data_IF_228289103393
#
_entry.id   IF_228289103393
#
_cell.length_a   1.000
_cell.length_b   1.000
_cell.length_c   1.000
_cell.angle_alpha   90.00
_cell.angle_beta   90.00
_cell.angle_gamma   90.00
#
_symmetry.space_group_name_H-M   'P 1'
#
loop_
_entity.id
_entity.type
_entity.pdbx_description
1 polymer ?
#
# COMPACT_ATOMS: atom_id res chain seq x y z
N UNK A 1 -43.66 2.67 -56.16
CA UNK A 1 -43.97 2.48 -55.17
C UNK A 1 -42.99 2.74 -53.96
N UNK A 2 -42.32 4.15 -54.00
CA UNK A 2 -42.81 4.42 -52.29
C UNK A 2 -41.88 4.25 -51.83
N UNK A 3 -40.56 5.45 -51.78
CA UNK A 3 -40.70 6.92 -50.45
C UNK A 3 -40.47 6.15 -49.28
N UNK A 4 -39.63 6.18 -48.46
CA UNK A 4 -38.67 7.32 -48.45
C UNK A 4 -38.52 7.67 -46.67
N UNK A 5 -37.66 8.42 -45.72
CA UNK A 5 -37.44 9.54 -44.83
C UNK A 5 -37.63 8.84 -43.22
N UNK A 6 -36.69 9.44 -42.27
CA UNK A 6 -37.48 9.32 -41.58
C UNK A 6 -36.60 8.96 -40.03
N UNK A 7 -35.66 9.79 -39.28
CA UNK A 7 -34.97 10.19 -38.38
C UNK A 7 -35.83 9.83 -36.93
N UNK A 8 -34.92 9.90 -35.70
CA UNK A 8 -35.05 10.70 -34.73
C UNK A 8 -35.76 10.28 -33.70
N UNK A 9 -35.09 9.81 -32.54
CA UNK A 9 -35.28 10.52 -31.36
C UNK A 9 -35.49 9.28 -29.85
N UNK A 10 -34.70 9.05 -28.97
CA UNK A 10 -33.99 10.15 -28.05
C UNK A 10 -32.60 9.70 -27.32
N UNK A 11 -31.64 10.54 -27.85
CA UNK A 11 -30.53 10.36 -27.11
C UNK A 11 -29.55 11.48 -26.44
N UNK A 12 -30.45 11.81 -24.69
CA UNK A 12 -29.91 12.55 -24.05
C UNK A 12 -29.60 12.23 -22.89
N UNK A 13 -28.36 11.85 -22.09
CA UNK A 13 -27.40 13.36 -21.79
C UNK A 13 -25.62 12.66 -22.20
N UNK A 14 -25.13 13.53 -22.50
CA UNK A 14 -24.96 14.71 -22.30
C UNK A 14 -23.45 15.32 -22.19
N UNK A 15 -22.44 15.45 -22.86
CA UNK A 15 -21.32 15.92 -23.30
C UNK A 15 -21.09 17.20 -22.44
N UNK A 16 -20.37 17.49 -21.44
CA UNK A 16 -19.87 19.28 -21.24
C UNK A 16 -18.83 19.56 -20.22
N UNK A 17 -17.71 18.94 -20.52
CA UNK A 17 -16.82 20.55 -20.65
C UNK A 17 -17.00 21.35 -19.91
N UNK A 18 -15.95 21.93 -19.65
CA UNK A 18 -14.74 22.97 -19.23
C UNK A 18 -15.33 24.29 -19.70
N UNK A 19 -15.74 25.13 -19.03
CA UNK A 19 -14.88 26.84 -18.57
C UNK A 19 -15.81 27.36 -17.94
N UNK A 20 -14.96 27.88 -17.47
CA UNK A 20 -14.67 29.84 -17.28
C UNK A 20 -16.13 30.19 -17.04
N UNK A 21 -16.01 30.79 -15.43
CA UNK A 21 -16.61 32.61 -15.52
C UNK A 21 -17.21 32.71 -13.76
N UNK A 22 -16.59 33.99 -13.82
CA UNK A 22 -17.11 34.74 -12.68
C UNK A 22 -18.42 35.35 -12.89
N UNK A 23 -18.97 34.89 -11.45
CA UNK A 23 -20.46 35.69 -12.16
C UNK A 23 -21.44 35.59 -10.77
N UNK A 24 -21.84 36.46 -9.99
CA UNK A 24 -22.45 37.21 -8.52
C UNK A 24 -24.27 36.51 -8.90
N UNK A 25 -24.41 35.98 -8.11
CA UNK A 25 -26.03 35.94 -6.84
C UNK A 25 -26.94 35.66 -8.21
N UNK A 26 -27.92 34.81 -7.71
CA UNK A 26 -29.39 35.42 -7.42
C UNK A 26 -29.80 34.73 -6.17
N UNK A 27 -30.71 34.91 -4.65
CA UNK A 27 -31.59 34.40 -3.97
C UNK A 27 -32.71 34.78 -4.04
N UNK A 28 -33.61 33.56 -4.32
CA UNK A 28 -34.95 33.89 -4.13
C UNK A 28 -34.89 32.46 -2.72
N UNK A 29 -36.00 32.60 -2.02
CA UNK A 29 -36.89 33.88 -0.96
C UNK A 29 -37.82 33.17 -0.42
N UNK A 30 -37.43 33.01 0.54
CA UNK A 30 -38.74 32.71 1.90
C UNK A 30 -39.14 31.87 2.57
N UNK A 31 -39.71 31.68 3.74
CA UNK A 31 -39.37 32.43 4.96
C UNK A 31 -39.99 31.56 6.43
N UNK A 32 -38.73 31.79 7.07
CA UNK A 32 -39.33 31.05 9.18
C UNK A 32 -37.80 31.40 9.39
N UNK A 33 -37.73 33.50 10.36
CA UNK A 33 -36.69 33.89 10.97
C UNK A 33 -37.12 33.95 12.21
N UNK A 34 -36.00 34.09 13.06
CA UNK A 34 -35.52 35.43 14.18
C UNK A 34 -34.40 35.93 14.48
N UNK A 35 -34.22 36.96 14.69
CA UNK A 35 -32.94 37.92 13.97
C UNK A 35 -32.18 38.34 15.09
N UNK A 36 -30.91 38.65 15.19
CA UNK A 36 -30.29 39.55 15.15
C UNK A 36 -28.78 39.77 14.48
N UNK A 37 -28.70 40.29 13.54
CA UNK A 37 -27.98 41.39 13.23
C UNK A 37 -26.65 42.03 13.91
N UNK A 38 -25.91 42.13 13.18
CA UNK A 38 -25.16 43.69 13.15
C UNK A 38 -23.99 43.13 12.30
N UNK A 39 -23.83 44.33 11.68
CA UNK A 39 -22.86 44.46 10.50
C UNK A 39 -21.14 44.61 10.66
N UNK A 40 -20.34 44.35 10.15
CA UNK A 40 -19.46 44.77 10.44
C UNK A 40 -19.00 45.16 8.59
N UNK A 41 -18.55 46.02 7.93
CA UNK A 41 -18.17 46.39 6.91
C UNK A 41 -17.27 47.19 7.35
N UNK A 42 -15.97 46.67 6.81
CA UNK A 42 -14.58 48.62 6.53
C UNK A 42 -14.22 48.30 7.73
N UNK A 43 -12.57 48.53 7.06
CA UNK A 43 -11.39 48.95 7.73
C UNK A 43 -10.47 48.38 8.27
N UNK A 44 -9.36 48.34 8.13
CA UNK A 44 -7.89 47.96 8.50
C UNK A 44 -7.79 48.46 10.09
N UNK A 45 -7.07 47.70 10.24
CA UNK A 45 -5.44 47.50 11.01
C UNK A 45 -4.94 46.38 11.99
N UNK A 46 -3.53 45.87 11.85
CA UNK A 46 -2.99 44.81 13.05
C UNK A 46 -3.03 45.54 14.14
N UNK A 47 -2.45 44.49 15.27
CA UNK A 47 -1.96 43.38 15.21
C UNK A 47 -2.04 42.36 16.51
N UNK A 48 -1.74 41.23 16.77
CA UNK A 48 -1.45 40.19 18.02
C UNK A 48 -2.55 40.05 18.64
N UNK A 49 -3.14 38.79 18.17
CA UNK A 49 -3.00 36.94 19.88
C UNK A 49 -3.33 36.10 19.11
N UNK A 50 -2.16 35.83 19.95
CA UNK A 50 -1.96 33.69 19.86
C UNK A 50 -2.85 33.22 18.83
N UNK A 51 -1.38 32.10 18.22
CA UNK A 51 -1.54 30.61 17.84
C UNK A 51 -2.27 30.21 19.20
N UNK A 52 -3.12 29.74 19.39
CA UNK A 52 -3.83 28.64 20.58
C UNK A 52 -3.04 27.20 19.39
N UNK A 53 -2.02 26.90 20.04
CA UNK A 53 -1.86 25.65 20.17
C UNK A 53 -2.90 24.26 20.96
N UNK A 54 -4.05 23.88 19.73
CA UNK A 54 -4.74 22.95 20.57
C UNK A 54 -4.04 21.87 20.21
N UNK A 55 -3.25 21.10 21.56
CA UNK A 55 -3.03 19.74 21.89
C UNK A 55 -4.17 18.83 22.19
N UNK A 56 -3.84 18.82 20.83
CA UNK A 56 -4.98 17.45 20.24
C UNK A 56 -4.70 15.88 21.11
N UNK A 57 -4.69 16.11 22.46
CA UNK A 57 -4.61 14.77 23.49
C UNK A 57 -5.77 13.47 22.70
N UNK A 58 -5.66 12.84 21.21
CA UNK A 58 -6.60 12.05 21.08
C UNK A 58 -5.68 10.76 21.39
N UNK A 59 -6.25 9.84 22.11
CA UNK A 59 -6.76 8.49 22.98
C UNK A 59 -6.06 7.77 21.49
N UNK A 60 -5.00 6.98 21.55
CA UNK A 60 -4.62 6.14 20.65
C UNK A 60 -6.03 4.67 20.97
N UNK A 61 -6.42 4.60 19.40
CA UNK A 61 -7.64 3.15 19.27
C UNK A 61 -5.97 1.99 19.33
N UNK A 62 -6.07 1.05 19.96
CA UNK A 62 -5.39 -0.42 19.82
C UNK A 62 -5.84 -0.73 18.10
N UNK A 63 -6.55 -0.20 17.46
CA UNK A 63 -6.60 -0.47 16.36
C UNK A 63 -6.06 0.71 15.15
N UNK A 64 -5.57 1.57 15.82
CA UNK A 64 -4.81 2.49 14.42
C UNK A 64 -3.75 1.96 14.58
N UNK A 65 -3.72 1.20 12.98
CA UNK A 65 -2.36 1.33 12.43
C UNK A 65 -0.97 2.29 13.14
N UNK A 66 -0.61 1.99 13.22
CA UNK A 66 0.91 2.81 13.79
C UNK A 66 1.30 2.77 12.33
N UNK A 67 0.88 4.52 11.86
CA UNK A 67 1.23 4.93 10.92
C UNK A 67 2.49 5.14 10.74
N UNK A 68 3.76 4.15 11.05
CA UNK A 68 4.78 3.94 10.46
C UNK A 68 5.36 2.85 10.75
N UNK A 69 5.31 1.92 9.44
CA UNK A 69 5.32 0.76 9.39
C UNK A 69 7.35 0.71 10.26
N UNK A 70 6.99 -0.63 11.22
CA UNK A 70 8.04 -0.96 11.62
C UNK A 70 8.86 -1.49 10.77
N UNK A 71 9.09 -2.22 9.42
CA UNK A 71 9.82 -2.72 8.98
C UNK A 71 8.98 -2.75 6.85
N UNK A 72 10.22 -2.17 6.49
CA UNK A 72 9.20 -2.11 4.76
C UNK A 72 10.57 -2.70 4.27
N UNK A 73 9.76 -3.98 3.30
CA UNK A 73 10.85 -4.31 2.26
C UNK A 73 10.28 -3.50 1.04
N UNK A 74 11.41 -3.05 -0.05
CA UNK A 74 11.10 -2.79 -1.45
C UNK A 74 12.08 -4.03 -2.47
N UNK A 75 11.51 -4.85 -3.49
CA UNK A 75 12.06 -5.73 -4.19
C UNK A 75 11.78 -4.70 -5.14
N UNK A 76 13.12 -5.11 -6.22
CA UNK A 76 12.82 -4.10 -7.16
C UNK A 76 13.62 -4.97 -8.76
N UNK A 77 12.96 -5.42 -9.89
CA UNK A 77 13.44 -5.49 -10.76
C UNK A 77 14.34 -4.53 -11.71
N UNK A 78 15.91 -4.48 -11.80
CA UNK A 78 17.21 -3.92 -12.28
C UNK A 78 16.82 -3.55 -13.80
N UNK A 79 15.94 -4.00 -14.50
CA UNK A 79 15.60 -4.28 -15.59
C UNK A 79 14.29 -3.39 -16.22
N UNK A 80 13.48 -3.48 -15.63
CA UNK A 80 11.91 -2.31 -15.80
C UNK A 80 12.04 -1.47 -15.08
N UNK A 81 12.63 -1.25 -13.94
CA UNK A 81 12.71 -0.30 -12.75
C UNK A 81 11.51 -0.43 -11.43
N UNK A 82 10.76 -1.73 -12.01
CA UNK A 82 9.47 -2.09 -11.08
C UNK A 82 10.04 -2.50 -9.75
N UNK A 83 8.95 -1.24 -8.46
CA UNK A 83 9.43 -1.68 -7.76
C UNK A 83 8.09 -2.60 -6.72
N UNK A 84 8.13 -3.23 -5.95
CA UNK A 84 6.94 -4.13 -5.02
C UNK A 84 7.86 -3.84 -3.35
N UNK A 85 6.40 -2.91 -2.47
CA UNK A 85 6.61 -2.43 -1.54
C UNK A 85 5.52 -3.81 -0.94
N UNK A 86 6.36 -4.36 0.48
CA UNK A 86 5.44 -4.25 1.51
C UNK A 86 6.01 -4.16 3.12
N UNK A 87 5.54 -4.19 3.89
CA UNK A 87 5.38 -3.88 5.40
C UNK A 87 5.13 -5.10 6.30
N UNK A 88 5.50 -4.90 7.77
CA UNK A 88 5.33 -5.87 8.84
C UNK A 88 3.87 -6.02 8.90
N UNK A 89 3.05 -7.24 9.14
CA UNK A 89 2.12 -8.27 10.07
C UNK A 89 1.72 -6.58 10.44
N UNK A 90 0.43 -5.86 9.80
CA UNK A 90 -0.80 -5.39 10.62
C UNK A 90 -0.35 -3.66 10.07
N UNK A 91 1.03 -3.80 9.10
CA UNK A 91 0.85 -1.95 8.34
C UNK A 91 0.66 -2.12 7.14
N UNK A 92 0.64 -3.22 6.45
CA UNK A 92 -0.01 -3.34 4.85
C UNK A 92 -0.65 -2.33 4.39
N UNK A 93 -0.54 -1.15 3.57
CA UNK A 93 -1.60 -0.31 2.86
C UNK A 93 -2.46 -1.51 2.40
N UNK A 94 -2.75 -2.51 2.04
CA UNK A 94 -3.44 -3.16 1.68
C UNK A 94 -4.20 -4.45 2.58
N UNK A 95 -5.55 -4.15 2.76
CA UNK A 95 -6.04 -5.59 3.62
C UNK A 95 -5.70 -6.86 2.80
N UNK A 96 -5.79 -6.47 1.33
CA UNK A 96 -5.89 -8.22 1.14
C UNK A 96 -5.04 -8.70 1.05
N UNK A 97 -3.29 -7.47 0.64
CA UNK A 97 -2.22 -8.32 0.94
C UNK A 97 -1.56 -9.00 1.98
N UNK A 98 -2.57 -8.84 3.30
CA UNK A 98 -2.60 -9.69 4.64
C UNK A 98 -3.52 -10.82 4.74
N UNK A 99 -3.86 -11.21 3.74
CA UNK A 99 -5.49 -12.67 3.71
C UNK A 99 -4.50 -13.83 4.38
N UNK A 100 -5.02 -14.15 5.08
CA UNK A 100 -5.12 -15.43 5.96
C UNK A 100 -4.99 -16.55 5.01
N UNK A 101 -6.29 -16.57 4.08
CA UNK A 101 -6.52 -17.57 2.60
C UNK A 101 -5.89 -17.72 1.87
N UNK A 102 -4.76 -16.93 1.74
CA UNK A 102 -3.33 -16.60 0.89
C UNK A 102 -2.43 -17.32 0.97
N UNK A 103 -2.09 -18.75 0.62
CA UNK A 103 -0.94 -19.08 0.93
C UNK A 103 -0.30 -18.92 0.00
N UNK A 104 1.61 -18.09 0.85
CA UNK A 104 2.56 -17.73 0.24
C UNK A 104 3.02 -19.25 -0.79
N UNK A 105 4.03 -18.80 -1.32
CA UNK A 105 4.91 -20.06 -2.57
C UNK A 105 5.50 -21.24 -1.25
N UNK A 106 6.32 -20.77 -0.51
CA UNK A 106 6.69 -21.65 0.65
C UNK A 106 5.70 -22.45 1.50
N UNK A 107 4.50 -22.24 1.56
CA UNK A 107 3.51 -22.34 2.83
C UNK A 107 3.61 -24.25 2.67
N UNK A 108 4.05 -24.82 1.81
CA UNK A 108 3.68 -26.23 2.00
C UNK A 108 5.11 -26.94 3.24
N UNK A 109 6.65 -25.69 2.80
CA UNK A 109 7.92 -25.78 3.48
C UNK A 109 7.50 -25.37 5.16
N UNK A 110 6.66 -24.38 5.36
CA UNK A 110 6.15 -23.84 6.50
C UNK A 110 5.24 -24.66 7.62
N UNK A 111 4.15 -25.56 6.78
CA UNK A 111 3.78 -26.50 6.99
C UNK A 111 4.19 -27.47 7.71
N UNK A 112 5.55 -28.35 6.89
CA UNK A 112 7.03 -29.66 7.47
C UNK A 112 7.57 -28.75 8.20
N UNK A 113 7.65 -27.54 8.38
CA UNK A 113 8.34 -26.93 9.60
C UNK A 113 7.57 -26.88 11.49
N UNK A 114 6.15 -26.12 10.99
CA UNK A 114 5.51 -27.18 12.11
C UNK A 114 4.38 -28.07 12.58
N UNK A 115 5.09 -28.75 11.35
CA UNK A 115 4.53 -30.56 11.48
C UNK A 115 5.53 -31.25 12.55
N UNK A 116 6.79 -31.03 12.42
CA UNK A 116 8.12 -30.90 12.77
C UNK A 116 8.36 -30.87 14.45
N UNK A 117 7.48 -29.18 14.65
CA UNK A 117 7.71 -28.25 15.79
C UNK A 117 6.30 -27.50 15.75
N UNK A 118 5.32 -28.52 16.47
CA UNK A 118 4.13 -27.50 16.87
C UNK A 118 4.10 -26.41 17.85
N UNK A 119 5.35 -26.54 18.81
CA UNK A 119 6.06 -25.77 19.82
C UNK A 119 6.06 -24.40 19.28
N UNK A 120 6.67 -24.35 18.06
CA UNK A 120 6.85 -23.47 17.23
C UNK A 120 6.08 -22.22 16.53
N UNK A 121 6.27 -20.56 16.79
CA UNK A 121 5.34 -19.92 15.70
C UNK A 121 6.39 -19.93 14.48
N UNK A 122 5.83 -20.03 13.43
CA UNK A 122 6.39 -19.66 12.12
C UNK A 122 6.29 -18.91 11.26
N UNK A 123 6.32 -17.77 10.88
CA UNK A 123 6.01 -16.51 9.95
C UNK A 123 5.78 -17.68 8.67
N UNK A 124 5.13 -16.40 7.53
CA UNK A 124 5.09 -16.77 6.20
C UNK A 124 4.87 -18.34 5.20
N UNK A 125 3.92 -18.70 6.20
CA UNK A 125 3.22 -19.57 5.26
C UNK A 125 1.91 -19.27 4.93
N UNK A 126 1.21 -18.44 5.33
CA UNK A 126 0.29 -16.97 4.14
C UNK A 126 0.82 -16.01 4.38
N UNK A 127 0.11 -14.58 3.39
CA UNK A 127 -0.02 -13.53 3.35
C UNK A 127 -0.44 -12.59 5.06
N UNK A 128 -1.16 -13.42 5.66
CA UNK A 128 -1.59 -12.69 7.02
C UNK A 128 0.05 -12.80 8.11
N UNK A 129 0.39 -13.74 8.20
CA UNK A 129 1.65 -14.16 8.79
C UNK A 129 2.97 -13.80 7.61
N UNK A 130 3.18 -13.50 6.71
CA UNK A 130 4.66 -13.54 5.83
C UNK A 130 5.15 -11.79 6.57
N UNK A 131 6.24 -12.15 6.71
CA UNK A 131 6.88 -10.38 6.74
C UNK A 131 7.15 -9.80 5.38
N UNK A 132 7.35 -8.47 5.31
CA UNK A 132 7.40 -7.65 4.34
C UNK A 132 8.28 -8.39 3.26
N UNK A 133 9.92 -9.15 3.57
CA UNK A 133 10.76 -9.46 2.87
C UNK A 133 9.88 -10.62 1.58
N UNK A 134 9.08 -11.65 2.56
CA UNK A 134 8.51 -12.74 1.45
C UNK A 134 7.14 -12.25 1.04
N UNK A 135 6.73 -10.95 1.59
CA UNK A 135 5.32 -10.39 0.92
C UNK A 135 5.63 -9.47 -0.32
N UNK A 136 7.04 -8.99 -0.69
CA UNK A 136 6.94 -8.49 -1.45
C UNK A 136 7.46 -9.57 -2.24
N UNK A 137 8.42 -10.83 -2.26
CA UNK A 137 8.51 -11.39 -3.63
C UNK A 137 7.55 -12.31 -3.94
N UNK A 138 6.35 -12.15 -3.11
CA UNK A 138 4.95 -12.98 -3.25
C UNK A 138 4.60 -12.29 -4.43
N UNK A 139 4.40 -11.17 -4.12
CA UNK A 139 3.69 -9.93 -4.85
C UNK A 139 4.05 -10.22 -6.53
N UNK A 140 5.58 -9.66 -6.33
CA UNK A 140 5.99 -9.86 -7.79
C UNK A 140 6.19 -11.29 -8.14
N UNK A 141 5.89 -12.36 -7.75
CA UNK A 141 5.69 -13.14 -8.72
C UNK A 141 4.20 -13.79 -9.02
N UNK A 142 3.12 -13.11 -8.12
CA UNK A 142 1.86 -13.18 -8.38
C UNK A 142 1.42 -12.45 -9.68
N UNK A 143 2.50 -11.10 -9.78
CA UNK A 143 2.49 -10.61 -11.29
C UNK A 143 3.63 -11.26 -12.61
N UNK A 144 4.42 -12.28 -12.32
CA UNK A 144 4.50 -13.05 -13.11
C UNK A 144 6.13 -12.35 -13.37
N UNK A 145 6.80 -11.42 -12.52
CA UNK A 145 7.68 -10.68 -12.84
C UNK A 145 9.06 -11.53 -12.46
N UNK A 146 8.92 -12.82 -11.73
CA UNK A 146 10.01 -13.33 -10.69
C UNK A 146 11.10 -14.27 -12.41
N UNK A 147 10.30 -14.66 -12.79
CA UNK A 147 10.87 -16.32 -13.56
C UNK A 147 12.07 -15.84 -14.28
N UNK A 148 12.84 -16.14 -13.68
CA UNK A 148 14.74 -15.81 -14.47
C UNK A 148 15.30 -14.50 -14.38
N UNK A 149 14.75 -13.77 -13.68
CA UNK A 149 14.75 -12.49 -12.93
C UNK A 149 16.09 -12.55 -11.95
N UNK A 150 16.72 -11.86 -11.96
CA UNK A 150 17.69 -10.58 -11.14
C UNK A 150 17.05 -9.79 -10.34
N UNK A 151 16.82 -10.32 -8.83
CA UNK A 151 16.08 -9.40 -8.13
C UNK A 151 17.01 -8.20 -7.45
N UNK A 152 17.24 -7.18 -6.83
CA UNK A 152 17.05 -6.22 -5.48
C UNK A 152 16.41 -6.31 -4.29
N UNK A 153 16.13 -6.64 -3.09
CA UNK A 153 15.64 -6.58 -2.42
C UNK A 153 16.60 -5.31 -1.06
N UNK A 154 15.41 -4.58 -0.86
CA UNK A 154 16.19 -3.17 0.53
C UNK A 154 15.30 -3.39 1.27
N UNK A 155 15.76 -3.40 2.91
CA UNK A 155 15.15 -4.07 3.98
C UNK A 155 15.28 -3.18 5.03
N UNK A 156 14.17 -2.51 5.28
CA UNK A 156 14.55 -1.09 6.19
C UNK A 156 13.77 -1.61 7.64
N UNK A 157 13.99 -0.64 8.91
CA UNK A 157 13.53 -0.76 10.28
C UNK A 157 14.33 -1.95 10.91
N UNK A 158 14.31 -3.02 10.49
CA UNK A 158 14.95 -4.20 11.30
C UNK A 158 15.72 -4.65 10.17
N UNK A 159 16.99 -5.41 10.67
CA UNK A 159 17.25 -7.12 10.29
C UNK A 159 16.36 -7.93 9.32
N UNK A 160 16.84 -8.80 8.92
CA UNK A 160 16.03 -9.68 7.81
C UNK A 160 16.03 -11.01 9.57
N UNK A 161 14.86 -11.53 9.80
CA UNK A 161 15.14 -11.97 10.87
C UNK A 161 15.46 -13.49 10.84
N UNK A 162 16.43 -14.56 11.71
CA UNK A 162 16.19 -16.25 11.73
C UNK A 162 15.66 -16.65 10.64
N UNK A 163 14.17 -16.49 10.96
CA UNK A 163 13.12 -17.29 9.70
C UNK A 163 13.24 -16.68 8.39
N UNK A 164 13.46 -15.45 8.25
CA UNK A 164 13.62 -15.24 6.89
C UNK A 164 14.73 -15.68 6.09
N UNK A 165 15.61 -15.42 7.06
CA UNK A 165 17.09 -15.82 6.44
C UNK A 165 17.24 -17.43 5.49
N UNK A 166 16.26 -18.47 5.87
CA UNK A 166 15.77 -19.67 5.30
C UNK A 166 14.33 -19.54 4.58
N UNK A 167 13.36 -18.59 4.86
CA UNK A 167 12.56 -18.59 4.04
C UNK A 167 12.10 -17.90 2.84
N UNK A 168 13.38 -16.92 2.84
CA UNK A 168 13.68 -15.05 1.23
C UNK A 168 14.19 -16.46 0.29
N UNK A 169 15.49 -17.70 0.88
CA UNK A 169 15.71 -18.62 -0.06
C UNK A 169 15.30 -19.41 -0.80
N UNK A 170 14.00 -19.87 0.03
CA UNK A 170 13.19 -21.00 -0.45
C UNK A 170 12.29 -20.23 -1.26
N UNK A 171 11.72 -18.90 -0.68
CA UNK A 171 10.74 -18.02 -1.96
C UNK A 171 11.36 -17.56 -2.98
N UNK A 172 12.78 -17.35 -2.89
CA UNK A 172 13.46 -17.04 -4.20
C UNK A 172 13.89 -18.28 -5.14
N UNK A 173 14.00 -19.31 -4.58
CA UNK A 173 14.17 -20.64 -5.36
C UNK A 173 12.41 -20.74 -5.93
N UNK A 174 11.13 -20.95 -5.32
CA UNK A 174 10.47 -21.36 -5.73
C UNK A 174 9.24 -20.02 -6.63
N UNK A 175 10.01 -18.66 -6.57
CA UNK A 175 9.54 -17.65 -7.22
C UNK A 175 10.26 -17.55 -8.82
N UNK A 176 11.50 -18.46 -8.93
CA UNK A 176 11.56 -18.93 -10.18
C UNK A 176 12.63 -17.46 -10.33
N UNK A 177 13.50 -17.00 -9.43
CA UNK A 177 14.83 -15.90 -9.60
C UNK A 177 15.49 -16.37 -9.89
N UNK A 178 16.74 -15.71 -10.94
CA UNK A 178 17.61 -16.65 -11.25
C UNK A 178 18.79 -16.04 -9.72
N UNK A 179 18.45 -14.66 -9.26
CA UNK A 179 19.68 -14.27 -8.24
C UNK A 179 18.28 -13.31 -7.19
N UNK A 180 19.05 -13.02 -5.94
CA UNK A 180 18.27 -12.09 -4.94
C UNK A 180 19.71 -11.66 -3.98
N UNK A 181 19.77 -10.25 -4.38
CA UNK A 181 20.52 -9.21 -3.64
C UNK A 181 19.81 -8.74 -2.42
N UNK A 182 20.37 -8.88 -1.20
CA UNK A 182 19.33 -8.20 0.14
C UNK A 182 19.88 -6.74 0.19
N UNK A 183 19.92 -5.90 0.66
CA UNK A 183 20.77 -4.86 1.59
C UNK A 183 19.84 -4.24 2.56
N UNK A 184 20.29 -4.74 3.78
CA UNK A 184 19.38 -4.56 4.82
C UNK A 184 20.21 -3.02 5.45
N UNK A 185 19.75 -2.01 5.67
CA UNK A 185 19.71 -1.05 5.63
C UNK A 185 19.72 -0.33 7.51
N UNK A 186 19.36 -1.23 7.90
CA UNK A 186 20.05 -1.34 9.73
C UNK A 186 20.94 -1.58 9.65
N UNK A 187 21.55 -2.91 9.51
CA UNK A 187 23.00 -2.64 9.60
C UNK A 187 23.87 -2.92 8.92
N UNK A 188 23.71 -2.32 7.42
CA UNK A 188 24.44 -2.27 6.12
C UNK A 188 25.31 -3.53 6.20
N UNK A 189 24.52 -4.68 5.65
CA UNK A 189 25.13 -6.13 5.40
C UNK A 189 24.21 -5.78 4.72
N UNK A 190 24.70 -7.24 3.18
CA UNK A 190 24.17 -7.10 1.80
C UNK A 190 24.09 -8.97 1.49
N UNK A 191 23.33 -9.45 1.72
CA UNK A 191 23.21 -11.00 1.78
C UNK A 191 22.79 -11.30 0.14
N UNK A 192 23.41 -12.25 -0.28
CA UNK A 192 23.07 -13.09 -1.69
C UNK A 192 23.09 -14.41 -1.96
N UNK A 193 22.15 -14.49 -2.60
CA UNK A 193 21.38 -15.72 -3.13
C UNK A 193 21.13 -15.81 -4.80
N UNK A 194 21.80 -16.52 -4.84
CA UNK A 194 22.02 -17.48 -6.84
C UNK A 194 21.57 -18.36 -6.72
N UNK A 195 20.61 -18.96 -7.98
CA UNK A 195 20.09 -20.46 -8.33
C UNK A 195 21.15 -21.15 -8.06
N UNK A 196 20.92 -22.45 -7.72
CA UNK A 196 21.92 -23.50 -7.54
C UNK A 196 23.31 -23.46 -6.67
N UNK A 197 22.92 -22.44 -5.68
CA UNK A 197 24.40 -21.85 -4.57
C UNK A 197 23.23 -23.35 -3.49
N UNK A 198 24.83 -23.79 -2.87
CA UNK A 198 24.44 -25.02 -2.09
C UNK A 198 24.58 -24.07 -0.37
N UNK A 199 23.58 -24.66 0.69
CA UNK A 199 23.36 -24.35 1.89
C UNK A 199 24.66 -23.85 2.59
#
# INVERSE_FOLDING_TARGET
>A
MGYGVGELSDGHYGAGAWDIGLGTAMFAGGMAGNSAISRIDGAIASPGKAISWQESSQSLDPKAHSSIPKVTAELTDPVTGKVFTDTNQGNRPDFYLGDQSRPTLINNIIQAKIDKRPDKNYPNGDMATAHAEVGSIQQAYEQGMTQGRNMELVVSGKPVCNFCMTDIRSMAEKAGLNSLTIYEKSTGHTLYWQQGMKK
#
